data_IF_595871074805
#
_entry.id   IF_595871074805
#
_cell.length_a   1.000
_cell.length_b   1.000
_cell.length_c   1.000
_cell.angle_alpha   90.00
_cell.angle_beta   90.00
_cell.angle_gamma   90.00
#
_symmetry.space_group_name_H-M   'P 1'
#
loop_
_entity.id
_entity.type
_entity.pdbx_description
1 polymer ?
#
# COMPACT_ATOMS: atom_id res chain seq x y z
N UNK A 1 -7.26 3.18 -0.26
CA UNK A 1 -7.24 4.06 0.57
C UNK A 1 -6.31 4.99 0.65
N UNK A 2 -6.28 6.21 1.30
CA UNK A 2 -5.93 6.89 1.87
C UNK A 2 -4.95 6.94 3.14
N UNK A 3 -3.87 7.12 3.49
CA UNK A 3 -2.82 7.08 4.48
C UNK A 3 -2.33 8.45 5.33
N UNK A 4 -2.55 8.96 5.68
CA UNK A 4 -1.82 10.20 6.27
C UNK A 4 -0.24 9.86 6.31
N UNK A 5 0.43 10.54 6.51
CA UNK A 5 2.04 10.30 6.56
C UNK A 5 2.73 11.31 6.83
N UNK A 6 4.02 11.01 8.02
CA UNK A 6 4.88 11.94 8.12
C UNK A 6 6.06 12.96 7.45
N UNK A 7 6.44 11.60 7.03
CA UNK A 7 7.67 11.95 5.71
C UNK A 7 7.57 11.04 4.43
N UNK A 8 8.25 11.37 3.60
CA UNK A 8 7.95 10.32 2.34
C UNK A 8 8.95 10.22 1.84
N UNK A 9 9.78 9.01 2.53
CA UNK A 9 11.13 7.82 1.86
C UNK A 9 10.18 7.31 0.76
N UNK A 10 11.98 6.80 -0.15
CA UNK A 10 11.54 6.18 -1.08
C UNK A 10 10.43 5.02 -0.71
N UNK A 11 9.17 4.53 -1.01
CA UNK A 11 8.36 3.47 -0.39
C UNK A 11 9.12 1.96 -0.33
N UNK A 12 9.88 1.81 -1.58
CA UNK A 12 10.92 0.17 -1.49
C UNK A 12 11.62 0.33 -0.95
N UNK A 13 11.89 1.59 -0.04
CA UNK A 13 12.97 1.24 0.90
C UNK A 13 12.64 1.14 2.39
N UNK A 14 11.62 1.34 2.10
CA UNK A 14 10.57 0.76 3.60
C UNK A 14 10.29 -0.93 3.77
N UNK A 15 10.90 -1.37 4.75
CA UNK A 15 11.20 -3.32 4.66
C UNK A 15 9.76 -3.83 4.80
N UNK A 16 9.29 -3.25 5.62
CA UNK A 16 7.76 -3.82 5.69
C UNK A 16 6.80 -3.51 4.75
N UNK A 17 7.14 -2.56 4.27
CA UNK A 17 5.95 -2.02 3.41
C UNK A 17 5.57 -2.55 2.15
N UNK A 18 7.76 -2.81 1.66
CA UNK A 18 8.27 -3.66 0.44
C UNK A 18 7.90 -5.18 0.61
N UNK A 19 7.62 -5.57 1.62
CA UNK A 19 7.40 -6.64 2.33
C UNK A 19 5.89 -7.15 1.56
N UNK A 20 4.90 -6.19 2.28
CA UNK A 20 3.67 -6.81 2.08
C UNK A 20 2.86 -6.12 0.93
N UNK A 21 3.72 -5.28 -0.21
CA UNK A 21 3.89 -5.34 -1.41
C UNK A 21 4.34 -6.57 -1.93
N UNK A 22 4.62 -6.94 -2.23
CA UNK A 22 5.65 -8.29 -3.00
C UNK A 22 4.23 -9.90 -2.05
N UNK A 23 4.14 -9.58 -1.05
CA UNK A 23 2.66 -10.94 -0.46
C UNK A 23 1.72 -10.44 -0.95
N UNK A 24 0.98 -9.26 -1.48
CA UNK A 24 0.27 -9.00 -2.05
C UNK A 24 0.16 -9.17 -3.87
N UNK A 25 1.08 -9.06 -4.24
CA UNK A 25 1.15 -9.51 -5.67
C UNK A 25 1.03 -10.62 -5.71
N UNK A 26 1.78 -11.65 -4.83
CA UNK A 26 1.62 -12.95 -4.61
C UNK A 26 0.14 -13.68 -4.41
N UNK A 27 -0.72 -12.93 -3.70
CA UNK A 27 -1.98 -13.08 -3.44
C UNK A 27 -2.66 -12.75 -4.83
N UNK A 28 -2.47 -11.66 -5.47
CA UNK A 28 -3.43 -11.47 -6.81
C UNK A 28 -3.18 -12.27 -7.85
N UNK A 29 -2.25 -13.33 -7.82
CA UNK A 29 -1.83 -14.51 -8.99
C UNK A 29 -1.53 -13.68 -10.14
N UNK A 30 -1.53 -12.45 -10.26
CA UNK A 30 -1.42 -11.72 -11.79
C UNK A 30 -2.66 -11.39 -12.07
N UNK A 31 -3.60 -11.45 -11.41
CA UNK A 31 -5.30 -10.82 -11.91
C UNK A 31 -5.63 -9.81 -11.53
N UNK A 32 -4.32 -8.87 -10.37
CA UNK A 32 -4.25 -7.35 -9.80
C UNK A 32 -3.54 -6.90 -10.24
N UNK A 33 -3.70 -5.65 -9.92
CA UNK A 33 -2.71 -4.39 -9.81
C UNK A 33 -2.61 -3.39 -8.61
N UNK A 34 -1.65 -3.65 -8.07
CA UNK A 34 -1.03 -2.57 -7.03
C UNK A 34 -0.32 -1.81 -7.04
N UNK A 35 -0.85 0.16 -6.69
CA UNK A 35 0.00 0.52 -6.87
C UNK A 35 -0.12 1.88 -5.47
N UNK A 36 1.04 2.11 -5.01
CA UNK A 36 1.45 2.73 -3.61
C UNK A 36 2.43 4.40 -4.13
N UNK A 37 1.95 5.04 -4.04
CA UNK A 37 2.35 6.33 -4.30
C UNK A 37 2.27 7.44 -3.25
N UNK A 38 2.73 8.44 -3.13
CA UNK A 38 2.79 9.52 -2.07
C UNK A 38 1.50 10.49 -3.14
N UNK A 39 1.10 10.98 -2.42
CA UNK A 39 0.15 12.18 -2.92
C UNK A 39 1.16 14.10 -3.24
N UNK A 40 1.17 14.26 -4.33
CA UNK A 40 2.21 15.69 -5.03
C UNK A 40 2.01 16.58 -4.00
N UNK A 41 1.12 17.00 -3.85
CA UNK A 41 0.45 18.16 -3.22
C UNK A 41 -0.26 17.70 -1.34
N UNK A 42 0.04 16.81 -1.11
CA UNK A 42 -0.51 16.29 0.03
C UNK A 42 0.45 15.50 0.93
N UNK A 43 0.33 15.71 2.52
CA UNK A 43 1.02 14.93 3.24
C UNK A 43 0.32 13.18 3.27
N UNK A 44 -0.02 12.41 2.22
CA UNK A 44 -0.99 11.75 1.98
C UNK A 44 0.13 10.39 1.44
N UNK A 45 -0.07 8.97 1.92
CA UNK A 45 0.57 7.97 0.77
C UNK A 45 -0.77 7.17 0.52
N UNK A 46 -1.03 6.55 -0.77
CA UNK A 46 -2.15 6.22 -1.57
C UNK A 46 -1.92 4.85 -1.94
N UNK A 47 -2.96 3.96 -1.23
CA UNK A 47 -2.74 2.82 -1.73
C UNK A 47 -4.04 2.57 -2.45
N UNK A 48 -3.89 1.92 -3.74
CA UNK A 48 -5.07 1.79 -4.77
C UNK A 48 -4.52 -0.15 -5.21
N UNK A 49 -5.48 -1.20 -5.23
CA UNK A 49 -5.73 -2.40 -5.11
C UNK A 49 -7.01 -2.58 -6.11
N UNK A 50 -6.37 -3.13 -7.70
CA UNK A 50 -7.66 -3.69 -8.56
C UNK A 50 -7.59 -5.65 -8.79
N UNK A 51 -8.53 -5.66 -9.13
CA UNK A 51 -8.69 -7.33 -8.75
C UNK A 51 -10.15 -7.84 -8.60
N UNK A 52 -10.36 -9.46 -9.03
CA UNK A 52 -11.51 -9.85 -9.67
C UNK A 52 -12.37 -9.80 -7.27
N UNK A 53 -11.41 -10.43 -6.62
CA UNK A 53 -12.55 -10.39 -5.30
C UNK A 53 -11.92 -9.03 -4.51
N UNK A 54 -13.09 -8.91 -4.06
CA UNK A 54 -13.66 -7.49 -3.29
C UNK A 54 -13.25 -7.54 -1.97
N UNK A 55 -13.29 -8.69 -1.67
CA UNK A 55 -12.78 -9.39 -0.09
C UNK A 55 -10.90 -9.36 -0.44
N UNK A 56 -10.38 -9.68 -1.26
CA UNK A 56 -8.62 -10.38 -1.05
C UNK A 56 -8.35 -8.63 -1.71
N UNK A 57 -8.83 -7.45 -2.23
CA UNK A 57 -8.42 -6.27 -2.65
C UNK A 57 -9.07 -5.46 -1.26
N UNK A 58 -9.97 -5.80 -0.67
CA UNK A 58 -9.78 -4.76 0.72
C UNK A 58 -8.68 -5.37 1.18
N UNK A 59 -8.57 -6.31 2.11
CA UNK A 59 -7.70 -7.36 2.90
C UNK A 59 -5.93 -6.99 2.92
N UNK A 60 -6.21 -6.67 1.14
CA UNK A 60 -4.30 -6.34 0.35
C UNK A 60 -4.26 -4.68 0.84
N UNK A 61 -5.23 -3.86 0.66
CA UNK A 61 -5.00 -2.61 0.64
C UNK A 61 -4.91 -1.86 2.19
N UNK A 62 -5.71 -2.57 3.14
CA UNK A 62 -5.80 -2.84 4.40
C UNK A 62 -4.29 -2.86 4.89
N UNK A 63 -3.63 -4.32 4.44
CA UNK A 63 -2.16 -4.70 5.12
C UNK A 63 -1.51 -3.83 4.66
N UNK A 64 -1.13 -3.19 3.05
CA UNK A 64 -0.64 -2.15 2.73
C UNK A 64 -0.30 -0.72 3.62
N UNK A 65 -2.11 -0.62 3.86
CA UNK A 65 -2.19 0.63 4.55
C UNK A 65 -1.45 0.57 6.17
N UNK A 66 -2.06 -0.44 6.55
CA UNK A 66 -1.20 -0.72 8.11
C UNK A 66 0.32 -0.46 8.27
N UNK A 67 1.02 -1.38 7.25
CA UNK A 67 2.16 -1.04 7.54
C UNK A 67 2.92 0.63 7.02
N UNK A 68 2.27 1.07 6.32
CA UNK A 68 2.73 2.38 5.75
C UNK A 68 2.03 3.16 7.38
N UNK A 69 0.98 3.26 7.91
CA UNK A 69 0.75 4.05 9.29
C UNK A 69 1.62 3.54 10.33
N UNK A 70 2.30 1.99 10.74
CA UNK A 70 3.04 2.05 11.59
C UNK A 70 4.48 2.57 11.13
N UNK A 71 4.77 2.58 9.99
CA UNK A 71 6.15 2.88 9.19
C UNK A 71 6.12 4.73 9.59
N UNK A 72 5.47 5.25 8.86
CA UNK A 72 5.27 6.65 8.47
C UNK A 72 3.87 6.99 8.71
N UNK A 73 3.27 6.83 9.68
CA UNK A 73 1.97 7.32 9.86
C UNK A 73 2.15 8.66 10.47
N UNK A 74 1.29 9.65 9.92
CA UNK A 74 0.77 10.94 11.11
C UNK A 74 0.34 10.84 12.49
#
# INVERSE_FOLDING_TARGET
INIPVRDKPEIDSIPSVAQAIREAEGRLEGSGRILVRYSGTEPVARVMVEGESEETIRNVALDIGDRLKAAIGA
#
